data_IF_187821580961
#
_entry.id   IF_187821580961
#
_cell.length_a   1.000
_cell.length_b   1.000
_cell.length_c   1.000
_cell.angle_alpha   90.00
_cell.angle_beta   90.00
_cell.angle_gamma   90.00
#
_symmetry.space_group_name_H-M   'P 1'
#
loop_
_entity.id
_entity.type
_entity.pdbx_description
1 polymer ?
#
# COMPACT_ATOMS: atom_id res chain seq x y z
N UNK A 1 -23.87 27.55 -1.83
CA UNK A 1 -23.24 26.66 -2.31
C UNK A 1 -22.66 25.65 -0.73
N UNK A 2 -23.70 24.74 -0.02
CA UNK A 2 -23.50 24.21 1.65
C UNK A 2 -22.37 22.96 1.08
N UNK A 3 -21.30 22.82 1.34
CA UNK A 3 -20.17 22.33 1.59
C UNK A 3 -20.36 21.08 2.26
N UNK A 4 -20.84 20.21 2.25
CA UNK A 4 -21.11 19.16 3.89
C UNK A 4 -19.53 18.60 4.25
N UNK A 5 -19.27 19.06 5.53
CA UNK A 5 -18.15 19.16 6.38
C UNK A 5 -17.96 17.34 6.22
N UNK A 6 -18.55 16.31 6.31
CA UNK A 6 -18.53 15.12 6.17
C UNK A 6 -18.64 14.27 4.88
N UNK A 7 -18.72 15.27 4.04
CA UNK A 7 -17.87 14.95 2.64
C UNK A 7 -16.89 14.30 2.29
N UNK A 8 -15.47 14.92 3.34
CA UNK A 8 -14.64 14.77 2.91
C UNK A 8 -13.54 13.72 3.75
N UNK A 9 -14.21 13.14 4.56
CA UNK A 9 -13.97 12.64 5.67
C UNK A 9 -13.51 11.04 4.92
N UNK A 10 -12.38 10.05 5.63
CA UNK A 10 -12.03 8.59 5.00
C UNK A 10 -13.09 7.92 5.10
N UNK A 11 -13.94 7.88 6.16
CA UNK A 11 -15.30 7.26 6.28
C UNK A 11 -16.51 7.23 4.92
N UNK A 12 -16.26 8.75 4.29
CA UNK A 12 -17.15 9.27 3.64
C UNK A 12 -16.95 8.36 2.02
N UNK A 13 -15.20 8.35 1.85
CA UNK A 13 -14.96 7.73 0.69
C UNK A 13 -15.26 6.24 0.61
N UNK A 14 -14.65 5.67 1.72
CA UNK A 14 -15.74 4.02 1.83
C UNK A 14 -16.88 4.07 1.44
N UNK A 15 -17.79 4.85 2.40
CA UNK A 15 -19.33 5.05 1.82
C UNK A 15 -19.81 4.89 0.65
N UNK A 16 -18.72 5.77 0.03
CA UNK A 16 -19.12 6.10 -1.38
C UNK A 16 -19.06 5.29 -2.69
N UNK A 17 -18.10 4.32 -2.44
CA UNK A 17 -17.29 3.53 -2.99
C UNK A 17 -18.21 1.99 -3.22
N UNK A 18 -18.89 1.97 -1.89
CA UNK A 18 -19.25 1.02 -1.07
C UNK A 18 -20.33 0.19 -2.11
N UNK A 19 -21.30 1.45 -2.94
CA UNK A 19 -22.33 0.48 -3.84
C UNK A 19 -21.70 -0.29 -4.94
N UNK A 20 -20.80 0.14 -5.54
CA UNK A 20 -20.02 -0.58 -6.48
C UNK A 20 -19.61 -1.79 -6.23
N UNK A 21 -18.79 -1.74 -5.01
CA UNK A 21 -18.40 -3.28 -3.98
C UNK A 21 -19.64 -3.94 -4.18
N UNK A 22 -20.83 -4.23 -3.87
CA UNK A 22 -21.94 -4.69 -3.47
C UNK A 22 -21.78 -5.92 -4.16
N UNK A 23 -22.25 -6.18 -5.69
CA UNK A 23 -22.35 -7.12 -6.60
C UNK A 23 -21.56 -8.24 -6.01
N UNK A 24 -20.28 -7.77 -5.82
CA UNK A 24 -18.98 -8.80 -5.65
C UNK A 24 -18.47 -9.32 -4.21
N UNK A 25 -19.45 -8.94 -3.41
CA UNK A 25 -19.54 -9.47 -2.03
C UNK A 25 -19.66 -10.69 -1.83
N UNK A 26 -20.20 -11.51 -2.52
CA UNK A 26 -20.22 -13.10 -2.13
C UNK A 26 -18.69 -14.01 -2.54
N UNK A 27 -17.91 -12.91 -3.81
CA UNK A 27 -16.82 -13.28 -3.93
C UNK A 27 -15.95 -12.82 -2.93
N UNK A 28 -16.02 -11.71 -2.12
CA UNK A 28 -15.12 -11.10 -1.29
C UNK A 28 -15.55 -12.42 0.37
N UNK A 29 -16.71 -12.78 0.09
CA UNK A 29 -16.83 -13.94 1.73
C UNK A 29 -16.04 -15.06 1.40
N UNK A 30 -15.95 -15.82 -0.11
CA UNK A 30 -14.96 -16.70 -0.46
C UNK A 30 -13.75 -16.93 -0.44
N UNK A 31 -13.10 -15.62 -0.66
CA UNK A 31 -11.92 -14.78 -0.40
C UNK A 31 -11.08 -15.30 0.88
N UNK A 32 -11.89 -14.63 2.01
CA UNK A 32 -11.93 -14.51 3.28
C UNK A 32 -11.84 -15.99 3.66
N UNK A 33 -12.52 -16.84 3.40
CA UNK A 33 -12.23 -18.03 3.99
C UNK A 33 -10.96 -18.57 3.22
N UNK A 34 -10.61 -18.15 1.93
CA UNK A 34 -9.42 -19.34 1.69
C UNK A 34 -8.18 -18.06 2.24
N UNK A 35 -8.64 -17.09 2.56
CA UNK A 35 -7.35 -16.13 3.42
C UNK A 35 -7.27 -16.66 4.80
N UNK A 36 -8.43 -16.62 5.16
CA UNK A 36 -8.11 -17.31 6.74
C UNK A 36 -7.21 -18.96 6.04
N UNK A 37 -7.70 -19.61 5.77
CA UNK A 37 -6.97 -21.13 5.26
C UNK A 37 -5.41 -21.14 5.44
N UNK A 38 -5.00 -19.75 3.96
CA UNK A 38 -3.68 -19.57 4.12
C UNK A 38 -3.33 -19.35 5.17
N UNK A 39 -3.78 -18.08 5.53
CA UNK A 39 -3.09 -17.71 7.28
C UNK A 39 -2.97 -18.71 8.24
N UNK A 40 -4.07 -19.56 9.00
CA UNK A 40 -3.75 -20.58 9.44
C UNK A 40 -2.73 -21.70 9.16
N UNK A 41 -2.39 -21.96 7.72
CA UNK A 41 -1.15 -22.96 7.39
C UNK A 41 0.29 -22.13 7.64
N UNK A 42 -0.19 -20.87 7.10
CA UNK A 42 1.19 -20.01 7.20
C UNK A 42 1.96 -20.62 8.94
N UNK A 43 0.65 -19.78 10.13
CA UNK A 43 1.14 -20.19 11.16
C UNK A 43 1.40 -21.63 11.80
N UNK A 44 0.93 -22.62 10.99
CA UNK A 44 1.23 -24.26 11.66
C UNK A 44 2.66 -24.46 10.79
N UNK A 45 3.07 -24.18 9.80
CA UNK A 45 4.38 -23.95 9.03
C UNK A 45 5.78 -24.32 10.62
N UNK A 46 5.96 -22.98 11.25
CA UNK A 46 7.00 -23.16 12.03
C UNK A 46 6.65 -24.31 13.18
N UNK A 47 5.64 -24.82 13.65
CA UNK A 47 5.22 -25.60 14.50
C UNK A 47 5.96 -26.65 14.17
N UNK A 48 5.22 -27.18 13.10
CA UNK A 48 5.66 -28.42 12.10
C UNK A 48 7.98 -28.48 12.11
N UNK A 49 8.24 -27.38 11.50
CA UNK A 49 9.51 -27.18 11.58
C UNK A 49 10.20 -27.62 13.06
N UNK A 50 9.23 -27.26 13.90
CA UNK A 50 10.03 -27.31 15.66
C UNK A 50 9.81 -28.62 16.09
N UNK A 51 8.46 -29.31 15.68
CA UNK A 51 8.19 -30.99 15.70
C UNK A 51 9.30 -32.01 15.27
N UNK A 52 10.14 -31.43 13.90
CA UNK A 52 11.01 -31.77 13.15
C UNK A 52 12.40 -32.12 13.89
N UNK A 53 12.65 -31.04 14.55
CA UNK A 53 13.84 -30.55 15.39
C UNK A 53 13.43 -31.53 16.88
N UNK A 54 12.30 -31.36 17.58
CA UNK A 54 12.04 -32.43 18.90
C UNK A 54 12.37 -33.51 18.49
N UNK A 55 11.21 -34.45 17.61
CA UNK A 55 11.19 -35.67 17.33
C UNK A 55 12.10 -36.31 16.55
N UNK A 56 12.72 -35.96 15.62
CA UNK A 56 13.59 -36.76 14.67
C UNK A 56 15.39 -36.53 15.17
N UNK A 57 15.58 -35.31 14.79
CA UNK A 57 16.99 -34.39 15.34
C UNK A 57 17.46 -34.93 17.04
N UNK A 58 16.29 -34.66 17.94
CA UNK A 58 16.80 -34.81 19.49
C UNK A 58 16.22 -36.14 20.02
N UNK A 59 15.17 -36.85 19.33
CA UNK A 59 14.73 -37.90 20.06
C UNK A 59 14.94 -39.33 19.30
N UNK A 60 15.70 -38.89 17.29
CA UNK A 60 15.94 -40.16 17.05
C UNK A 60 14.90 -40.52 16.13
N UNK A 61 13.74 -40.07 16.28
CA UNK A 61 12.77 -40.97 15.82
C UNK A 61 12.97 -40.64 13.52
N UNK A 62 13.86 -41.45 13.46
CA UNK A 62 13.83 -41.05 11.95
C UNK A 62 12.52 -41.59 10.86
N UNK A 63 11.96 -42.19 11.59
CA UNK A 63 10.56 -42.78 10.66
C UNK A 63 9.58 -41.88 10.77
N UNK A 64 9.44 -40.74 11.95
CA UNK A 64 8.56 -39.60 11.65
C UNK A 64 8.73 -38.34 10.51
N UNK A 65 10.45 -38.29 9.91
CA UNK A 65 11.32 -37.17 8.96
C UNK A 65 9.93 -37.65 7.77
N UNK A 66 9.24 -38.72 7.18
CA UNK A 66 9.12 -38.82 5.76
C UNK A 66 7.62 -37.88 5.93
N UNK A 67 6.99 -38.45 7.64
CA UNK A 67 5.34 -38.10 7.79
C UNK A 67 5.06 -36.46 7.67
N UNK A 68 6.20 -36.02 8.58
CA UNK A 68 6.21 -34.57 8.87
C UNK A 68 6.85 -33.80 7.62
N UNK A 69 7.91 -33.93 6.95
CA UNK A 69 8.01 -33.73 5.37
C UNK A 69 6.76 -33.74 4.88
N UNK A 70 6.28 -34.77 4.63
CA UNK A 70 4.97 -34.68 3.57
C UNK A 70 4.09 -33.90 4.10
N UNK A 71 3.68 -33.97 5.24
CA UNK A 71 2.60 -33.02 6.16
C UNK A 71 3.19 -31.76 5.46
N UNK A 72 4.13 -31.09 5.80
CA UNK A 72 4.68 -29.78 5.56
C UNK A 72 4.70 -29.41 4.02
N UNK A 73 5.01 -30.20 3.01
CA UNK A 73 4.33 -30.00 2.04
C UNK A 73 3.23 -30.22 1.14
N UNK A 74 2.47 -30.75 1.88
CA UNK A 74 0.77 -30.62 1.94
C UNK A 74 0.17 -29.27 2.62
N UNK A 75 0.91 -28.87 3.34
CA UNK A 75 0.14 -27.46 4.32
C UNK A 75 0.90 -26.19 2.92
N UNK A 76 1.67 -26.25 2.44
CA UNK A 76 2.85 -25.61 1.85
C UNK A 76 1.72 -25.49 0.57
N UNK A 77 1.57 -26.79 0.22
CA UNK A 77 0.60 -26.54 -1.32
C UNK A 77 -0.88 -25.86 -1.19
N UNK A 78 -1.23 -26.34 0.21
CA UNK A 78 -2.58 -25.91 0.35
C UNK A 78 -2.58 -24.27 0.50
N UNK A 79 -1.33 -23.91 1.25
CA UNK A 79 -1.34 -22.37 1.24
C UNK A 79 -1.58 -21.59 -0.17
N UNK A 80 -0.33 -22.13 -0.78
CA UNK A 80 0.17 -21.49 -2.33
C UNK A 80 -0.96 -21.60 -2.81
N UNK A 81 -2.21 -23.11 -3.20
CA UNK A 81 -3.51 -22.93 -3.71
C UNK A 81 -4.20 -21.95 -3.14
N UNK A 82 -4.20 -21.92 -2.06
CA UNK A 82 -5.28 -20.93 -1.10
C UNK A 82 -4.97 -19.00 -0.73
N UNK A 83 -3.60 -19.07 -1.32
CA UNK A 83 -3.43 -17.75 -1.18
C UNK A 83 -3.45 -17.63 -3.09
N UNK A 84 -3.08 -18.51 -4.22
CA UNK A 84 -3.46 -17.60 -5.28
C UNK A 84 -4.89 -18.09 -5.83
N UNK A 85 -5.67 -18.47 -5.27
CA UNK A 85 -7.76 -18.41 -4.91
C UNK A 85 -7.88 -16.77 -4.44
N UNK A 86 -7.34 -16.69 -2.90
CA UNK A 86 -8.39 -15.11 -2.72
C UNK A 86 -7.51 -14.03 -3.02
N UNK A 87 -6.70 -14.30 -3.90
CA UNK A 87 -5.80 -12.98 -4.29
C UNK A 87 -6.25 -12.92 -6.04
N UNK A 88 -6.60 -14.35 -6.86
CA UNK A 88 -7.57 -13.97 -8.12
C UNK A 88 -8.79 -13.59 -7.79
N UNK A 89 -9.51 -13.88 -6.42
CA UNK A 89 -11.09 -13.05 -6.14
C UNK A 89 -11.02 -11.82 -5.73
N UNK A 90 -10.14 -11.73 -5.05
CA UNK A 90 -9.64 -10.01 -4.91
C UNK A 90 -9.45 -9.02 -5.82
N UNK A 91 -8.58 -9.46 -6.77
CA UNK A 91 -8.38 -8.95 -8.33
C UNK A 91 -9.93 -8.63 -9.26
N UNK A 92 -10.35 -9.67 -8.99
CA UNK A 92 -11.61 -9.61 -10.13
C UNK A 92 -12.86 -8.59 -9.34
N UNK A 93 -12.70 -8.57 -7.72
CA UNK A 93 -13.59 -7.75 -7.40
C UNK A 93 -12.94 -6.22 -7.33
N UNK A 94 -11.59 -6.29 -7.23
CA UNK A 94 -11.50 -4.74 -8.30
C UNK A 94 -11.96 -4.34 -8.79
N UNK A 95 -11.05 -5.62 -10.27
CA UNK A 95 -11.40 -5.01 -11.46
C UNK A 95 -13.05 -4.75 -11.66
N UNK A 96 -14.01 -5.68 -11.12
CA UNK A 96 -15.19 -5.57 -11.55
C UNK A 96 -16.04 -4.46 -10.69
N UNK A 97 -15.50 -4.07 -9.64
CA UNK A 97 -15.56 -2.45 -8.70
C UNK A 97 -15.43 -1.16 -9.48
N UNK A 98 -14.11 -1.81 -10.14
CA UNK A 98 -13.27 -0.32 -10.69
C UNK A 98 -14.43 -0.20 -12.44
N UNK A 99 -14.86 -0.98 -13.12
CA UNK A 99 -15.07 -1.37 -14.56
C UNK A 99 -16.47 -0.41 -14.15
N UNK A 100 -17.25 -0.73 -13.60
CA UNK A 100 -18.52 0.04 -12.63
C UNK A 100 -18.08 1.73 -12.55
N UNK A 101 -17.55 1.94 -12.02
CA UNK A 101 -16.63 2.88 -11.83
C UNK A 101 -16.74 3.51 -13.07
N UNK A 102 -15.74 3.22 -13.87
CA UNK A 102 -15.48 3.93 -15.21
C UNK A 102 -16.29 4.26 -16.30
N UNK A 103 -17.30 3.13 -16.16
CA UNK A 103 -18.74 3.19 -16.70
C UNK A 103 -19.71 4.23 -16.68
N UNK A 104 -19.75 4.57 -14.88
CA UNK A 104 -20.29 5.89 -14.48
C UNK A 104 -19.64 7.04 -14.94
N UNK A 105 -18.08 6.94 -14.91
CA UNK A 105 -17.07 8.67 -15.46
C UNK A 105 -17.54 9.05 -16.62
N UNK A 106 -17.80 7.71 -17.34
CA UNK A 106 -17.70 7.86 -19.04
C UNK A 106 -19.01 8.68 -19.21
N UNK A 107 -19.72 8.10 -18.66
CA UNK A 107 -21.55 8.47 -18.84
C UNK A 107 -21.57 9.33 -18.13
N UNK A 108 -21.10 9.80 -17.09
CA UNK A 108 -21.18 11.36 -16.70
C UNK A 108 -20.20 12.55 -17.61
N UNK A 109 -18.93 12.43 -17.90
CA UNK A 109 -18.62 13.15 -18.89
C UNK A 109 -19.63 13.48 -20.31
N UNK A 110 -20.27 12.51 -20.68
CA UNK A 110 -21.41 13.30 -21.90
C UNK A 110 -22.14 13.70 -20.83
N UNK A 111 -22.92 13.75 -20.09
CA UNK A 111 -23.92 14.83 -19.55
C UNK A 111 -23.02 16.10 -19.16
N UNK A 112 -21.71 16.02 -19.23
CA UNK A 112 -21.43 17.38 -18.72
C UNK A 112 -21.42 18.28 -20.16
N UNK A 113 -21.15 19.57 -19.86
CA UNK A 113 -21.39 20.90 -20.58
C UNK A 113 -20.13 21.83 -20.68
N UNK A 114 -20.00 22.03 -22.15
CA UNK A 114 -18.55 22.81 -22.40
C UNK A 114 -18.38 23.36 -21.29
N UNK A 115 -19.04 24.44 -20.54
CA UNK A 115 -18.21 24.83 -19.21
C UNK A 115 -17.16 23.90 -18.60
N UNK A 116 -17.97 23.23 -18.22
CA UNK A 116 -16.97 21.82 -17.56
C UNK A 116 -15.47 21.67 -18.33
N UNK A 117 -15.36 21.32 -19.18
CA UNK A 117 -14.37 21.24 -20.24
C UNK A 117 -13.68 22.53 -20.56
N UNK A 118 -14.33 23.73 -20.73
CA UNK A 118 -13.20 24.58 -20.95
C UNK A 118 -12.48 25.11 -19.79
N UNK A 119 -12.91 24.49 -18.68
CA UNK A 119 -12.06 25.26 -16.99
C UNK A 119 -11.33 24.02 -16.42
N UNK A 120 -11.44 22.82 -17.60
CA UNK A 120 -10.68 21.34 -16.62
C UNK A 120 -9.85 20.43 -18.16
N UNK A 121 -8.35 20.79 -17.37
CA UNK A 121 -7.65 20.40 -19.05
C UNK A 121 -7.91 18.99 -19.37
N UNK A 122 -8.33 18.49 -20.38
CA UNK A 122 -8.04 17.27 -21.14
C UNK A 122 -7.12 16.13 -19.91
N UNK A 123 -6.00 16.41 -20.01
CA UNK A 123 -4.94 15.72 -19.13
C UNK A 123 -5.50 15.22 -17.33
N UNK A 124 -6.07 16.10 -16.94
CA UNK A 124 -6.38 15.92 -15.93
C UNK A 124 -7.76 14.74 -16.12
N UNK A 125 -8.72 15.14 -17.18
CA UNK A 125 -9.81 14.03 -17.34
C UNK A 125 -9.14 12.65 -17.43
N UNK A 126 -8.47 12.35 -18.34
CA UNK A 126 -7.76 10.98 -18.62
C UNK A 126 -7.06 10.63 -17.42
N UNK A 127 -6.29 11.23 -16.66
CA UNK A 127 -5.80 10.89 -15.56
C UNK A 127 -6.65 10.61 -14.52
N UNK A 128 -7.54 10.86 -14.21
CA UNK A 128 -8.90 10.48 -13.25
C UNK A 128 -9.45 9.25 -13.50
N UNK A 129 -9.67 8.70 -14.86
CA UNK A 129 -9.91 7.81 -15.61
C UNK A 129 -9.32 7.23 -16.14
N UNK A 130 -7.82 6.53 -15.81
CA UNK A 130 -6.65 6.21 -15.77
C UNK A 130 -6.05 5.46 -14.70
N UNK A 131 -5.19 7.08 -14.04
CA UNK A 131 -4.47 6.35 -12.45
C UNK A 131 -5.11 6.55 -11.55
N UNK A 132 -6.29 7.23 -11.33
CA UNK A 132 -6.65 7.43 -10.11
C UNK A 132 -8.06 6.71 -9.76
N UNK A 133 -8.32 5.89 -11.36
CA UNK A 133 -9.22 4.82 -11.31
C UNK A 133 -8.32 3.58 -10.60
N UNK A 134 -7.00 3.25 -11.49
CA UNK A 134 -6.07 2.23 -10.95
C UNK A 134 -5.83 2.04 -9.40
N UNK A 135 -5.53 3.51 -9.01
CA UNK A 135 -5.22 3.75 -7.31
C UNK A 135 -6.46 2.58 -6.45
N UNK A 136 -7.84 3.08 -7.01
CA UNK A 136 -8.93 2.89 -6.73
C UNK A 136 -8.92 1.48 -6.57
N UNK A 137 -8.66 0.49 -7.72
CA UNK A 137 -8.46 -0.75 -8.08
C UNK A 137 -7.23 -1.31 -7.07
N UNK A 138 -6.13 -1.14 -7.10
CA UNK A 138 -5.11 -1.60 -6.26
C UNK A 138 -5.42 -1.41 -4.65
N UNK A 139 -6.59 -0.28 -4.03
CA UNK A 139 -6.80 -0.61 -3.00
C UNK A 139 -7.84 -1.33 -2.69
N UNK A 140 -8.78 -1.48 -3.69
CA UNK A 140 -10.00 -2.58 -3.25
C UNK A 140 -9.49 -3.88 -3.50
N UNK A 141 -8.57 -4.23 -4.59
CA UNK A 141 -7.96 -5.60 -4.99
C UNK A 141 -6.49 -5.90 -3.93
N UNK A 142 -5.73 -4.70 -3.84
CA UNK A 142 -4.07 -5.73 -3.31
C UNK A 142 -4.28 -5.05 -1.66
N UNK A 143 -4.97 -3.62 -1.72
CA UNK A 143 -4.64 -2.91 -0.26
C UNK A 143 -5.21 -3.53 0.77
N UNK A 144 -6.74 -4.11 0.57
CA UNK A 144 -7.79 -4.24 1.05
C UNK A 144 -7.26 -5.67 2.12
N UNK A 145 -6.77 -6.92 1.38
CA UNK A 145 -5.99 -7.91 2.32
C UNK A 145 -4.89 -7.96 2.67
N UNK A 146 -4.21 -6.88 2.18
CA UNK A 146 -2.85 -6.97 3.14
C UNK A 146 -2.67 -5.91 3.90
N UNK A 147 -3.68 -5.41 4.79
CA UNK A 147 -3.76 -4.37 5.55
C UNK A 147 -4.28 -5.85 6.73
N UNK A 148 -5.31 -6.55 6.41
CA UNK A 148 -5.54 -7.89 6.97
C UNK A 148 -4.88 -8.92 6.79
N UNK A 149 -3.91 -9.39 6.13
CA UNK A 149 -3.27 -10.51 6.20
C UNK A 149 -1.60 -9.88 7.56
N UNK A 150 -1.44 -8.40 7.03
CA UNK A 150 -0.51 -7.35 8.02
C UNK A 150 -1.49 -7.95 9.77
N UNK A 151 -2.12 -7.38 10.01
CA UNK A 151 -2.73 -7.75 11.38
C UNK A 151 -2.92 -9.11 11.75
N UNK A 152 -3.58 -10.26 10.84
CA UNK A 152 -3.51 -11.14 11.18
C UNK A 152 -2.68 -12.04 11.66
N UNK A 153 -1.59 -11.69 10.58
CA UNK A 153 -0.17 -12.40 10.90
C UNK A 153 0.38 -12.07 11.82
N UNK A 154 0.44 -10.52 12.51
CA UNK A 154 0.87 -9.63 13.32
C UNK A 154 0.14 -10.16 14.50
N UNK A 155 -0.78 -10.45 14.76
CA UNK A 155 -1.88 -10.94 16.23
C UNK A 155 -1.32 -12.49 16.10
N UNK A 156 -1.43 -13.26 15.19
CA UNK A 156 -1.56 -14.32 15.07
C UNK A 156 0.08 -14.88 15.33
N UNK A 157 1.22 -14.21 15.16
CA UNK A 157 2.31 -14.73 15.34
C UNK A 157 2.48 -14.52 16.84
N UNK A 158 2.34 -13.40 17.07
CA UNK A 158 2.31 -13.24 18.51
C UNK A 158 1.42 -13.66 19.89
N UNK A 159 0.03 -14.17 19.19
CA UNK A 159 -0.09 -15.42 19.99
C UNK A 159 0.63 -16.76 19.83
N UNK A 160 0.64 -17.12 18.95
CA UNK A 160 1.77 -18.18 18.89
C UNK A 160 3.03 -18.13 19.66
N UNK A 161 3.74 -17.04 19.72
CA UNK A 161 4.68 -16.48 20.55
C UNK A 161 4.76 -16.43 22.21
N UNK A 162 3.66 -16.16 22.43
CA UNK A 162 2.94 -16.70 24.00
C UNK A 162 3.34 -17.66 24.38
N UNK A 163 2.40 -18.79 23.24
CA UNK A 163 1.70 -19.89 23.74
C UNK A 163 2.55 -21.20 23.71
N UNK A 164 4.35 -20.44 22.92
CA UNK A 164 5.51 -20.72 23.02
C UNK A 164 6.21 -20.83 24.50
N UNK A 165 6.60 -19.87 24.76
CA UNK A 165 7.05 -19.58 26.08
C UNK A 165 6.62 -18.08 26.01
N UNK A 166 5.68 -17.39 27.50
CA UNK A 166 5.53 -16.38 27.97
C UNK A 166 6.12 -15.73 28.09
N UNK A 167 7.36 -15.83 29.04
CA UNK A 167 8.87 -15.08 29.40
C UNK A 167 9.59 -14.30 28.14
N UNK A 168 9.96 -14.97 27.54
CA UNK A 168 10.73 -15.24 26.00
C UNK A 168 10.03 -13.82 25.29
N UNK A 169 8.54 -14.16 25.43
CA UNK A 169 7.92 -13.56 24.72
C UNK A 169 7.71 -11.67 25.33
N UNK A 170 7.79 -11.99 26.24
CA UNK A 170 8.06 -10.29 27.45
C UNK A 170 8.83 -10.24 26.84
N UNK A 171 10.22 -10.72 26.87
CA UNK A 171 11.31 -10.07 27.14
C UNK A 171 12.01 -9.60 25.59
N UNK A 172 10.97 -9.89 24.56
CA UNK A 172 10.98 -9.16 23.28
C UNK A 172 10.29 -7.96 23.62
N UNK A 173 9.26 -8.53 23.84
CA UNK A 173 8.29 -7.01 24.13
C UNK A 173 9.06 -5.69 25.18
N UNK A 174 9.75 -6.10 26.03
CA UNK A 174 10.83 -5.14 26.39
C UNK A 174 11.71 -3.95 25.69
N UNK A 175 11.97 -4.64 24.39
CA UNK A 175 12.97 -4.23 23.46
C UNK A 175 12.09 -2.81 22.78
N UNK A 176 10.89 -3.74 21.90
CA UNK A 176 9.43 -2.84 21.70
C UNK A 176 9.37 -1.02 21.39
N UNK A 177 9.52 -0.77 22.75
CA UNK A 177 9.28 0.32 23.11
C UNK A 177 10.47 1.30 22.69
N UNK A 178 11.61 1.01 22.66
CA UNK A 178 13.51 1.45 22.60
C UNK A 178 13.20 1.54 20.99
N UNK A 179 12.72 0.77 20.45
CA UNK A 179 12.25 0.62 18.44
C UNK A 179 11.30 1.76 17.95
N UNK A 180 10.13 1.91 18.81
CA UNK A 180 9.09 3.11 18.74
C UNK A 180 9.70 4.25 18.67
N UNK A 181 10.67 4.74 20.12
CA UNK A 181 11.15 5.91 20.56
C UNK A 181 12.34 6.36 19.07
N UNK A 182 13.10 5.23 18.93
CA UNK A 182 13.74 5.75 18.03
C UNK A 182 13.20 5.83 16.10
N UNK A 183 12.55 4.91 16.18
CA UNK A 183 11.44 5.54 15.01
C UNK A 183 11.13 6.17 14.96
N UNK A 184 10.10 6.34 15.90
CA UNK A 184 9.64 8.39 15.80
C UNK A 184 10.46 9.13 15.83
N UNK A 185 11.49 9.31 16.44
CA UNK A 185 12.93 10.63 16.64
C UNK A 185 13.09 10.40 14.78
N UNK A 186 13.39 9.19 14.27
CA UNK A 186 13.71 9.37 12.96
C UNK A 186 12.28 9.78 12.31
N UNK A 187 11.18 9.46 11.94
CA UNK A 187 10.28 10.09 11.37
C UNK A 187 10.19 11.40 11.54
N UNK A 188 10.22 12.23 13.03
CA UNK A 188 10.27 13.62 13.34
C UNK A 188 10.80 14.07 12.39
N UNK A 189 12.22 13.80 12.08
CA UNK A 189 13.13 14.54 11.51
C UNK A 189 13.62 14.36 10.42
N UNK A 190 12.82 13.44 10.01
CA UNK A 190 12.93 12.91 8.33
C UNK A 190 12.00 14.07 7.53
N UNK A 191 10.55 14.26 8.24
CA UNK A 191 9.59 14.71 7.86
C UNK A 191 9.74 16.21 7.18
N UNK A 192 11.03 17.30 8.03
CA UNK A 192 11.12 18.65 7.26
C UNK A 192 12.00 18.43 6.04
N UNK A 193 13.18 17.10 6.68
CA UNK A 193 13.93 16.96 5.25
C UNK A 193 13.36 16.52 3.86
N UNK A 194 12.67 15.72 4.03
CA UNK A 194 11.89 15.01 2.68
C UNK A 194 11.01 16.65 1.95
N UNK A 195 10.10 17.05 2.67
CA UNK A 195 9.88 17.99 1.99
C UNK A 195 10.85 19.43 2.06
N UNK A 196 11.97 19.56 2.20
CA UNK A 196 13.26 20.42 1.79
C UNK A 196 13.61 20.12 0.47
N UNK A 197 14.11 18.75 0.47
CA UNK A 197 14.13 17.72 -0.89
C UNK A 197 13.03 17.83 -2.45
N UNK A 198 11.88 18.06 -1.97
CA UNK A 198 11.04 18.52 -2.65
C UNK A 198 10.31 19.61 -3.57
N UNK A 199 11.04 20.69 -1.77
CA UNK A 199 11.03 22.06 -2.18
C UNK A 199 11.83 22.49 -3.81
N UNK A 200 13.42 21.77 -3.48
CA UNK A 200 14.51 22.28 -4.12
C UNK A 200 13.99 20.92 -5.38
N UNK A 201 14.04 20.21 -5.19
CA UNK A 201 13.73 19.32 -6.62
C UNK A 201 12.65 20.19 -7.60
N UNK A 202 11.31 20.96 -6.83
CA UNK A 202 10.62 21.60 -7.70
C UNK A 202 10.96 23.23 -8.19
N UNK A 203 11.98 23.75 -7.93
CA UNK A 203 12.71 24.33 -7.75
C UNK A 203 13.60 24.11 -8.97
N UNK A 204 14.97 23.28 -9.27
CA UNK A 204 15.30 22.65 -10.43
C UNK A 204 14.43 22.33 -11.09
N UNK A 205 13.17 21.93 -11.14
CA UNK A 205 12.48 21.41 -12.24
C UNK A 205 11.98 22.29 -13.36
N UNK A 206 11.48 24.05 -12.44
CA UNK A 206 10.94 24.75 -12.71
C UNK A 206 11.42 25.84 -13.54
N UNK A 207 12.89 25.62 -12.96
CA UNK A 207 14.35 26.10 -14.03
C UNK A 207 14.76 25.45 -15.00
N UNK A 208 14.80 24.45 -14.99
CA UNK A 208 14.64 23.39 -16.35
C UNK A 208 13.34 23.80 -17.57
N UNK A 209 12.37 24.17 -16.79
CA UNK A 209 11.09 24.60 -17.77
C UNK A 209 11.03 25.54 -18.31
N UNK A 210 11.66 26.57 -17.52
CA UNK A 210 12.28 27.70 -18.32
C UNK A 210 12.76 27.64 -19.12
N UNK A 211 13.89 26.95 -18.75
CA UNK A 211 15.21 26.62 -19.74
C UNK A 211 14.94 26.27 -21.38
N UNK A 212 13.79 25.29 -21.21
CA UNK A 212 13.59 24.46 -22.43
C UNK A 212 12.60 25.22 -23.41
N UNK A 213 11.79 26.43 -22.60
CA UNK A 213 10.75 27.34 -23.06
C UNK A 213 11.45 28.52 -23.71
N UNK A 214 12.31 28.39 -22.73
CA UNK A 214 13.33 30.40 -23.50
C UNK A 214 14.70 29.58 -24.39
N UNK A 215 14.94 28.38 -24.72
CA UNK A 215 15.73 27.84 -25.19
C UNK A 215 16.76 28.36 -26.54
N UNK A 216 15.74 28.75 -27.17
CA UNK A 216 16.05 30.35 -28.47
C UNK A 216 16.71 31.85 -27.88
N UNK A 217 16.03 32.02 -26.86
CA UNK A 217 16.53 33.17 -26.34
C UNK A 217 18.27 32.59 -25.32
N UNK A 218 18.23 31.43 -25.16
CA UNK A 218 19.59 31.39 -24.25
C UNK A 218 20.60 31.64 -25.64
N UNK A 219 20.53 30.80 -26.43
CA UNK A 219 20.86 30.25 -27.92
C UNK A 219 21.21 31.63 -28.38
N UNK A 220 19.97 32.61 -28.95
CA UNK A 220 20.68 33.81 -29.66
C UNK A 220 21.27 34.61 -28.48
N UNK A 221 21.88 34.84 -27.52
CA UNK A 221 22.52 35.34 -26.94
C UNK A 221 23.82 34.67 -26.12
N UNK A 222 24.11 33.40 -26.64
CA UNK A 222 25.26 32.42 -26.06
C UNK A 222 25.13 32.36 -24.47
N UNK A 223 24.26 32.22 -23.89
CA UNK A 223 24.03 32.36 -22.54
C UNK A 223 23.93 30.86 -22.06
N UNK A 224 24.59 29.82 -22.57
CA UNK A 224 24.57 28.32 -22.23
C UNK A 224 25.32 28.36 -21.04
N UNK A 225 26.80 29.11 -21.07
CA UNK A 225 26.98 28.86 -19.66
C UNK A 225 26.88 29.69 -18.79
N UNK A 226 26.15 30.51 -18.52
CA UNK A 226 25.06 31.25 -17.20
C UNK A 226 24.38 30.17 -16.85
N UNK A 227 23.28 29.73 -17.70
CA UNK A 227 22.09 29.27 -17.51
C UNK A 227 22.87 27.24 -16.49
N UNK A 228 23.80 27.05 -17.30
CA UNK A 228 24.40 25.79 -16.46
C UNK A 228 24.74 25.98 -15.22
N UNK A 229 25.66 27.34 -14.86
CA UNK A 229 26.09 27.51 -13.83
C UNK A 229 24.71 28.08 -12.67
N UNK A 230 24.24 28.35 -13.33
CA UNK A 230 22.45 28.21 -12.46
C UNK A 230 21.91 27.09 -12.12
N UNK A 231 22.14 26.12 -13.07
CA UNK A 231 21.23 24.66 -13.04
C UNK A 231 22.82 24.35 -12.25
N UNK A 232 23.75 24.34 -11.91
CA UNK A 232 24.51 23.60 -10.65
C UNK A 232 24.06 23.89 -9.48
N UNK A 233 23.90 25.15 -9.46
CA UNK A 233 23.57 25.94 -8.09
C UNK A 233 22.49 24.77 -7.49
N UNK A 234 20.95 25.00 -8.32
CA UNK A 234 20.05 24.23 -8.04
C UNK A 234 20.15 22.75 -7.92
N UNK A 235 20.97 22.24 -8.96
CA UNK A 235 21.78 20.82 -8.28
C UNK A 235 22.62 20.26 -7.05
N UNK A 236 23.25 21.78 -6.77
CA UNK A 236 23.90 21.59 -5.33
C UNK A 236 22.91 21.73 -4.21
N UNK A 237 22.51 22.50 -4.31
CA UNK A 237 21.14 22.44 -3.10
C UNK A 237 20.22 21.07 -3.13
N UNK A 238 20.22 20.47 -3.92
CA UNK A 238 19.49 19.58 -3.89
C UNK A 238 20.01 18.24 -3.70
N UNK A 239 21.39 18.34 -4.35
CA UNK A 239 22.66 17.35 -3.07
C UNK A 239 22.79 17.43 -1.79
N UNK A 240 22.71 19.16 -1.66
CA UNK A 240 23.18 18.67 -0.18
C UNK A 240 21.67 18.07 0.43
N UNK A 241 20.36 18.85 0.20
CA UNK A 241 19.08 18.41 1.13
C UNK A 241 18.83 16.70 1.13
N UNK A 242 19.75 16.36 -0.01
CA UNK A 242 19.97 14.26 0.42
C UNK A 242 20.47 14.09 1.06
N UNK A 243 21.98 14.95 1.00
CA UNK A 243 22.85 14.56 2.03
C UNK A 243 22.63 15.14 3.52
N UNK A 244 21.84 16.26 4.02
CA UNK A 244 21.26 16.25 4.83
C UNK A 244 19.81 14.80 5.34
N UNK A 245 18.84 14.47 4.71
CA UNK A 245 18.64 13.18 5.01
C UNK A 245 19.42 12.36 5.07
N UNK A 246 20.50 12.03 4.46
CA UNK A 246 21.39 10.99 4.42
C UNK A 246 21.99 10.56 5.67
N UNK A 247 22.37 11.89 6.24
CA UNK A 247 23.30 11.97 7.78
C UNK A 247 21.73 11.50 8.86
N UNK A 248 20.89 12.18 8.38
CA UNK A 248 19.90 11.87 9.52
C UNK A 248 19.35 10.36 9.48
N UNK A 249 19.72 9.59 8.63
CA UNK A 249 19.04 8.18 8.43
C UNK A 249 20.66 7.55 9.07
N UNK A 250 21.16 8.58 9.00
CA UNK A 250 22.69 7.49 9.10
C UNK A 250 22.63 7.73 10.70
N UNK A 251 22.21 8.54 11.37
CA UNK A 251 21.81 8.87 12.63
C UNK A 251 21.08 7.51 13.52
N UNK A 252 20.22 7.36 13.00
CA UNK A 252 18.63 6.46 13.73
C UNK A 252 18.73 5.07 12.95
N UNK A 253 19.38 4.47 11.65
CA UNK A 253 19.63 3.72 11.30
C UNK A 253 20.05 2.42 11.72
N UNK A 254 21.70 2.65 11.77
CA UNK A 254 22.75 1.67 12.80
C UNK A 254 21.63 1.18 14.39
N UNK A 255 21.11 2.24 14.71
CA UNK A 255 20.54 1.69 15.96
C UNK A 255 19.61 0.99 16.16
N UNK A 256 18.26 1.20 14.64
CA UNK A 256 17.51 0.52 14.61
C UNK A 256 17.56 -0.87 13.94
N UNK A 257 18.83 -1.16 13.16
CA UNK A 257 19.28 -2.09 12.84
C UNK A 257 19.97 -3.06 14.09
N UNK A 258 20.55 -2.67 15.13
CA UNK A 258 21.05 -2.73 16.41
C UNK A 258 20.10 -3.25 17.25
N UNK A 259 18.87 -2.44 17.36
CA UNK A 259 17.84 -3.46 18.27
C UNK A 259 17.28 -4.32 17.66
N UNK A 260 17.44 -4.81 15.88
CA UNK A 260 16.61 -5.58 15.44
C UNK A 260 17.37 -6.56 15.07
N UNK A 261 18.40 -6.63 15.19
CA UNK A 261 19.28 -7.59 15.57
C UNK A 261 19.63 -8.08 17.12
N UNK A 262 19.59 -7.03 17.83
CA UNK A 262 19.38 -7.50 19.82
C UNK A 262 17.67 -8.38 19.93
N UNK A 263 16.94 -8.48 19.15
CA UNK A 263 15.82 -9.37 19.14
C UNK A 263 15.99 -10.66 19.00
N UNK A 264 16.66 -10.81 18.22
CA UNK A 264 17.25 -12.39 17.85
C UNK A 264 18.54 -12.79 18.41
N UNK A 265 19.33 -12.07 18.95
CA UNK A 265 20.33 -12.14 20.23
C UNK A 265 19.63 -12.55 21.33
N UNK A 266 18.71 -11.78 22.07
CA UNK A 266 17.48 -11.91 23.17
C UNK A 266 17.19 -13.72 22.85
N UNK A 267 16.45 -13.87 21.59
CA UNK A 267 15.81 -14.78 21.48
C UNK A 267 16.68 -16.26 21.16
N UNK A 268 18.12 -16.28 21.03
CA UNK A 268 18.83 -17.17 21.00
C UNK A 268 19.73 -17.50 22.55
N UNK A 269 20.01 -16.25 23.02
CA UNK A 269 20.55 -16.48 24.49
C UNK A 269 19.51 -16.80 25.66
N UNK A 270 18.91 -15.69 25.39
CA UNK A 270 17.92 -16.53 26.66
C UNK A 270 16.96 -17.39 26.42
N UNK A 271 16.46 -17.88 24.93
CA UNK A 271 15.75 -18.91 24.67
C UNK A 271 16.68 -20.44 24.67
N UNK A 272 17.84 -20.11 24.25
CA UNK A 272 19.00 -21.24 24.77
C UNK A 272 19.08 -21.33 25.88
N UNK A 273 19.23 -20.20 27.44
CA UNK A 273 19.66 -20.66 28.49
C UNK A 273 17.87 -21.30 29.11
N UNK A 274 16.39 -21.55 28.45
CA UNK A 274 15.72 -21.68 29.03
C UNK A 274 15.83 -23.53 28.12
N UNK A 275 16.19 -23.81 27.35
CA UNK A 275 16.37 -24.64 26.61
C UNK A 275 17.20 -25.81 27.68
N UNK A 276 18.39 -25.02 27.83
CA UNK A 276 19.73 -25.72 28.47
C UNK A 276 18.70 -26.03 30.20
N UNK A 277 17.75 -25.24 30.81
CA UNK A 277 17.35 -25.25 32.49
C UNK A 277 16.31 -25.99 31.84
N UNK A 278 15.79 -27.03 30.75
CA UNK A 278 14.84 -28.06 30.07
C UNK A 278 13.51 -27.45 30.55
N UNK A 279 13.00 -26.19 30.13
CA UNK A 279 11.61 -25.20 30.53
C UNK A 279 11.11 -25.23 28.86
N UNK A 280 11.86 -25.15 28.09
CA UNK A 280 11.60 -25.25 26.48
C UNK A 280 12.06 -25.85 25.44
N UNK A 281 11.64 -26.56 24.53
CA UNK A 281 12.24 -27.55 23.64
C UNK A 281 13.03 -26.65 22.95
N UNK A 282 14.13 -27.70 22.21
CA UNK A 282 14.90 -26.99 20.90
C UNK A 282 14.22 -26.33 19.67
N UNK A 283 13.33 -27.38 19.31
CA UNK A 283 12.13 -27.13 18.49
C UNK A 283 11.15 -25.98 18.82
N UNK A 284 10.64 -25.84 20.07
CA UNK A 284 9.98 -24.69 20.25
C UNK A 284 10.85 -23.16 19.93
N UNK A 285 12.22 -23.26 20.37
CA UNK A 285 12.99 -22.20 19.87
C UNK A 285 13.32 -21.76 18.73
N UNK A 286 13.31 -23.00 17.82
CA UNK A 286 12.98 -22.98 16.29
C UNK A 286 11.78 -22.66 15.47
N UNK A 287 11.07 -23.05 16.19
CA UNK A 287 9.31 -21.88 15.76
C UNK A 287 9.44 -20.79 16.45
N UNK A 288 9.97 -20.88 17.30
CA UNK A 288 9.70 -19.08 17.89
C UNK A 288 10.65 -18.06 17.46
N UNK A 289 11.79 -18.52 16.78
CA UNK A 289 12.74 -17.52 15.74
C UNK A 289 11.70 -17.36 14.28
N UNK A 290 11.14 -18.58 14.08
CA UNK A 290 10.37 -18.51 12.70
C UNK A 290 9.25 -17.61 12.84
N UNK A 291 8.72 -17.41 13.90
CA UNK A 291 7.47 -15.92 14.50
C UNK A 291 7.77 -14.99 14.72
N UNK A 292 9.22 -14.94 15.23
CA UNK A 292 10.35 -13.55 15.02
C UNK A 292 10.03 -12.98 13.69
N UNK A 293 10.66 -13.69 12.57
CA UNK A 293 10.72 -13.09 11.45
C UNK A 293 9.51 -12.93 10.63
N UNK A 294 7.98 -13.64 11.26
CA UNK A 294 7.16 -13.42 10.27
C UNK A 294 6.61 -11.65 10.77
N UNK A 295 7.02 -11.68 12.13
CA UNK A 295 6.08 -9.96 12.47
C UNK A 295 7.29 -9.35 11.70
N UNK A 296 8.58 -9.66 11.08
CA UNK A 296 9.03 -8.16 10.39
C UNK A 296 8.34 -8.02 9.25
N UNK A 297 8.00 -8.74 8.34
CA UNK A 297 7.17 -8.67 6.74
C UNK A 297 5.88 -7.33 7.73
N UNK A 298 4.50 -7.72 8.39
CA UNK A 298 3.76 -6.33 8.71
C UNK A 298 4.71 -5.19 8.68
N UNK A 299 5.19 -5.33 10.03
CA UNK A 299 6.06 -3.86 10.24
C UNK A 299 6.83 -3.27 9.14
N UNK A 300 7.16 -4.05 8.20
CA UNK A 300 8.12 -2.90 7.01
C UNK A 300 7.08 -2.64 5.98
N UNK A 301 5.61 -3.33 5.82
CA UNK A 301 5.28 -2.90 5.02
C UNK A 301 3.93 -2.05 5.49
N UNK A 302 3.85 -1.77 6.78
CA UNK A 302 2.54 -0.81 6.89
C UNK A 302 3.03 0.64 6.62
N UNK A 303 4.23 0.75 6.48
CA UNK A 303 4.44 2.26 5.55
C UNK A 303 4.16 2.41 4.09
N UNK A 304 3.91 1.57 3.78
CA UNK A 304 3.97 1.29 2.26
C UNK A 304 2.13 1.63 2.09
N UNK A 305 1.23 0.79 2.92
CA UNK A 305 -0.26 0.72 2.77
C UNK A 305 -0.69 1.99 3.39
N UNK A 306 0.00 2.86 4.19
CA UNK A 306 -0.23 4.13 4.80
C UNK A 306 -0.78 5.04 3.05
N UNK A 307 0.56 4.54 2.07
CA UNK A 307 0.73 5.67 1.32
C UNK A 307 -0.56 5.32 0.25
N UNK A 308 -0.36 4.23 -0.06
CA UNK A 308 -1.63 3.78 -1.00
C UNK A 308 -2.57 4.09 -0.55
N UNK A 309 -3.15 4.19 0.91
CA UNK A 309 -4.26 4.22 1.29
C UNK A 309 -4.42 5.97 1.36
N UNK A 310 -3.84 6.61 1.43
CA UNK A 310 -3.73 8.14 1.41
C UNK A 310 -3.77 8.68 -0.37
N UNK A 311 -3.24 7.52 -1.24
CA UNK A 311 -3.14 7.79 -2.65
C UNK A 311 -4.67 7.01 -2.83
N UNK A 312 -5.32 6.34 -2.45
CA UNK A 312 -7.33 5.98 -2.78
C UNK A 312 -7.80 6.92 -2.03
N UNK A 313 -7.36 7.35 -1.33
CA UNK A 313 -8.63 8.54 -0.66
C UNK A 313 -8.46 9.97 -1.57
N UNK A 314 -7.14 9.91 -2.03
CA UNK A 314 -7.11 11.87 -2.90
C UNK A 314 -8.06 11.44 -4.29
N UNK A 315 -7.39 10.27 -4.86
CA UNK A 315 -8.02 9.71 -6.10
C UNK A 315 -9.93 9.45 -5.99
N UNK A 316 -10.12 8.98 -4.62
CA UNK A 316 -11.83 8.92 -4.55
C UNK A 316 -12.31 10.40 -4.68
N UNK A 317 -11.68 11.34 -3.88
CA UNK A 317 -12.48 12.88 -3.85
C UNK A 317 -12.52 13.07 -5.65
N UNK A 318 -10.83 12.69 -6.08
CA UNK A 318 -11.15 13.64 -7.32
C UNK A 318 -12.30 12.59 -8.39
N UNK A 319 -12.41 11.48 -8.37
CA UNK A 319 -13.43 11.10 -8.98
C UNK A 319 -14.72 11.42 -8.67
N UNK A 320 -15.15 11.41 -7.17
CA UNK A 320 -16.26 11.89 -6.52
C UNK A 320 -16.53 13.43 -7.56
N UNK A 321 -15.41 14.58 -7.05
CA UNK A 321 -15.65 15.59 -8.04
C UNK A 321 -16.41 15.51 -9.08
N UNK A 322 -15.89 14.72 -9.97
CA UNK A 322 -15.84 14.39 -11.11
C UNK A 322 -17.76 14.14 -11.23
N UNK A 323 -18.00 12.49 -10.85
CA UNK A 323 -19.27 12.60 -10.90
C UNK A 323 -20.57 13.35 -10.13
N UNK A 324 -20.13 14.32 -9.15
CA UNK A 324 -21.00 14.95 -8.80
C UNK A 324 -20.82 16.47 -9.40
N UNK A 325 -20.31 16.48 -10.44
CA UNK A 325 -20.13 17.64 -11.00
C UNK A 325 -21.58 17.94 -11.76
N UNK A 326 -22.41 19.25 -11.60
CA UNK A 326 -23.18 19.65 -12.04
C UNK A 326 -23.47 20.42 -13.61
N UNK A 327 -23.78 19.65 -14.95
CA UNK A 327 -24.32 20.34 -16.25
C UNK A 327 -25.11 21.42 -15.92
N UNK A 328 -25.09 22.46 -16.27
CA UNK A 328 -25.38 23.98 -16.43
C UNK A 328 -26.64 23.52 -17.54
N UNK A 329 -26.77 22.29 -18.46
CA UNK A 329 -27.80 22.56 -19.57
C UNK A 329 -28.92 21.32 -18.65
N UNK A 330 -29.93 21.71 -18.59
CA UNK A 330 -30.70 21.10 -17.65
C UNK A 330 -32.06 20.65 -18.56
N UNK A 331 -32.59 19.34 -19.25
CA UNK A 331 -33.04 19.13 -19.60
C UNK A 331 -34.89 19.71 -19.19
N UNK A 332 -35.58 20.40 -20.04
CA UNK A 332 -37.00 20.88 -19.65
C UNK A 332 -37.91 19.80 -19.91
N UNK A 333 -39.18 19.69 -19.16
CA UNK A 333 -39.41 18.75 -18.61
C UNK A 333 -40.81 18.37 -19.91
N UNK A 334 -40.54 19.39 -20.68
CA UNK A 334 -41.58 19.44 -21.99
C UNK A 334 -41.38 19.19 -23.31
N UNK A 335 -39.50 19.11 -23.20
CA UNK A 335 -39.50 18.31 -24.54
C UNK A 335 -39.46 16.96 -24.53
N UNK A 336 -40.08 16.11 -24.48
CA UNK A 336 -40.73 14.91 -24.67
C UNK A 336 -40.64 14.49 -26.14
N UNK A 337 -41.46 15.88 -27.11
CA UNK A 337 -41.53 15.55 -28.11
C UNK A 337 -40.39 14.77 -28.74
N UNK A 338 -40.45 13.40 -28.86
CA UNK A 338 -39.70 12.82 -29.45
C UNK A 338 -39.59 13.29 -31.13
N UNK A 339 -37.96 13.57 -31.60
CA UNK A 339 -37.34 13.60 -32.52
C UNK A 339 -38.14 13.58 -33.80
N UNK A 340 -39.24 13.84 -34.30
CA UNK A 340 -39.88 13.28 -35.58
C UNK A 340 -39.06 12.51 -36.35
N UNK A 341 -38.65 11.70 -37.52
CA UNK A 341 -38.39 10.73 -37.94
C UNK A 341 -38.54 11.75 -39.48
N UNK A 342 -37.53 12.52 -39.22
CA UNK A 342 -37.12 13.05 -40.63
C UNK A 342 -37.09 14.81 -40.47
N UNK A 343 -36.08 15.37 -40.65
CA UNK A 343 -35.74 16.55 -41.44
C UNK A 343 -34.02 16.67 -41.60
N UNK A 344 -33.02 16.09 -42.53
CA UNK A 344 -31.92 16.56 -42.43
C UNK A 344 -32.21 18.35 -43.28
N UNK A 345 -31.71 19.47 -42.01
CA UNK A 345 -31.37 20.11 -42.35
C UNK A 345 -29.60 20.48 -42.39
N UNK A 346 -29.09 19.85 -43.25
CA UNK A 346 -27.19 20.04 -43.37
C UNK A 346 -27.99 21.07 -44.99
N UNK A 347 -27.68 22.33 -44.80
CA UNK A 347 -27.86 23.24 -46.05
C UNK A 347 -27.09 24.67 -45.95
N UNK A 348 -25.88 24.85 -45.89
CA UNK A 348 -25.53 25.89 -45.83
C UNK A 348 -24.71 26.50 -44.73
N UNK A 349 -23.06 26.00 -44.94
CA UNK A 349 -21.96 26.58 -44.62
C UNK A 349 -21.29 26.66 -45.49
N UNK A 350 -21.01 27.55 -46.54
CA UNK A 350 -19.66 27.52 -46.75
C UNK A 350 -19.10 28.57 -46.50
#
# INVERSE_FOLDING_TARGET
MYVDPNRNTEAGNLKWILPYCKPDLPRVAGAIVLFCVNNTMALIIPLLSGLIVDRVIVQGQVDELTRLCIMMIVFTIVRVASRYGYQMWMERFGQNSVFRLVSDEYEKLHELDFTYFNHTRTGDIMSRMTSDTDAIRHALSWVSYQVLDCVVMFIGALAMMFTIDWRLALALACVTPFIFILTRGLSTHARPLFFAIRNSLAEMNSMVEENIEGNRVVKAFVREPYETEKFDKHNDDYMQRNMDQAYNSRKYMPWLDGLGFSLQLITLGFGGFLVITGRMTLGNLVAFNSYLWMIDGPVRQSGWLINDWQRFNASCIKIRKLLTAQSRITEKPENTEKPGAGRRYFAGCV
#
